data_IF_496498383330
#
_entry.id   IF_496498383330
#
_cell.length_a   1.000
_cell.length_b   1.000
_cell.length_c   1.000
_cell.angle_alpha   90.00
_cell.angle_beta   90.00
_cell.angle_gamma   90.00
#
_symmetry.space_group_name_H-M   'P 1'
#
loop_
_entity.id
_entity.type
_entity.pdbx_description
1 polymer ?
#
# COMPACT_ATOMS: atom_id res chain seq x y z
N UNK A 1 -36.70 65.82 11.73
CA UNK A 1 -36.51 65.57 10.33
C UNK A 1 -35.09 66.58 10.57
N UNK A 2 -33.82 66.28 10.34
CA UNK A 2 -33.17 64.79 9.44
C UNK A 2 -31.98 64.39 9.98
N UNK A 3 -31.72 62.89 10.32
CA UNK A 3 -30.68 62.04 10.12
C UNK A 3 -30.72 61.69 8.97
N UNK A 4 -29.29 61.90 8.12
CA UNK A 4 -28.81 61.55 7.27
C UNK A 4 -27.32 61.96 6.87
N UNK A 5 -26.23 61.96 7.34
CA UNK A 5 -25.38 62.27 7.14
C UNK A 5 -24.02 61.43 7.43
N UNK A 6 -24.28 60.09 7.52
CA UNK A 6 -22.91 58.73 8.32
C UNK A 6 -22.61 57.47 7.37
N UNK A 7 -23.91 57.34 6.15
CA UNK A 7 -23.41 56.23 5.11
C UNK A 7 -22.30 56.48 4.60
N UNK A 8 -21.86 57.61 4.38
CA UNK A 8 -20.64 56.86 2.93
C UNK A 8 -19.54 56.51 3.45
N UNK A 9 -19.15 56.96 5.08
CA UNK A 9 -17.54 56.93 4.69
C UNK A 9 -17.24 54.74 5.69
N UNK A 10 -18.58 54.44 6.09
CA UNK A 10 -18.62 53.06 6.28
C UNK A 10 -18.47 52.34 5.27
N UNK A 11 -18.95 52.48 3.91
CA UNK A 11 -18.64 51.68 3.05
C UNK A 11 -17.27 51.62 2.42
N UNK A 12 -16.39 53.53 2.47
CA UNK A 12 -15.38 52.93 1.72
C UNK A 12 -14.33 52.53 2.45
N UNK A 13 -14.27 52.61 3.66
CA UNK A 13 -13.52 52.00 4.58
C UNK A 13 -14.04 49.93 4.52
N UNK A 14 -14.84 49.59 4.27
CA UNK A 14 -14.76 47.96 3.58
C UNK A 14 -14.20 47.78 2.30
N UNK A 15 -14.03 48.92 1.55
CA UNK A 15 -13.57 48.52 0.23
C UNK A 15 -12.25 48.44 0.24
N UNK A 16 -11.40 48.91 1.05
CA UNK A 16 -10.36 49.39 1.66
C UNK A 16 -9.30 47.77 2.03
N UNK A 17 -10.13 47.30 3.03
CA UNK A 17 -9.95 45.87 3.46
C UNK A 17 -10.21 44.92 2.81
N UNK A 18 -11.06 44.89 1.72
CA UNK A 18 -10.79 43.95 0.78
C UNK A 18 -9.64 44.40 -0.21
N UNK A 19 -8.76 45.07 -0.21
CA UNK A 19 -7.83 44.91 -1.23
C UNK A 19 -6.57 44.68 -0.51
N UNK A 20 -6.47 43.91 0.54
CA UNK A 20 -4.98 43.66 0.94
C UNK A 20 -5.09 42.28 1.90
N UNK A 21 -5.96 41.66 0.79
CA UNK A 21 -5.85 39.88 0.68
C UNK A 21 -6.57 39.26 0.21
N UNK A 22 -5.29 38.99 -1.27
CA UNK A 22 -5.21 37.36 -1.51
C UNK A 22 -4.00 37.50 -1.86
N UNK A 23 -3.01 37.99 -1.08
CA UNK A 23 -1.66 38.22 -1.54
C UNK A 23 -0.58 36.93 -0.23
N UNK A 24 -1.57 36.52 0.69
CA UNK A 24 -1.07 35.55 1.53
C UNK A 24 -1.66 34.34 1.33
N UNK A 25 -1.96 33.72 0.53
CA UNK A 25 -2.84 31.92 -0.11
C UNK A 25 -2.78 31.41 -1.49
N UNK A 26 -1.35 32.02 -2.17
CA UNK A 26 -0.78 31.45 -3.52
C UNK A 26 0.38 31.08 -3.02
N UNK A 27 0.57 30.19 -1.91
CA UNK A 27 1.77 29.42 -1.53
C UNK A 27 1.50 28.37 -0.83
N UNK A 28 0.64 27.88 -0.58
CA UNK A 28 -0.12 26.55 -0.19
C UNK A 28 -1.22 25.65 -0.55
N UNK A 29 -0.94 25.85 -1.55
CA UNK A 29 -1.80 24.95 -2.85
C UNK A 29 -0.78 24.50 -4.15
N UNK A 30 0.57 24.67 -3.16
CA UNK A 30 1.84 24.02 -4.35
C UNK A 30 1.46 23.08 -4.01
N UNK A 31 0.26 22.48 -4.90
CA UNK A 31 0.42 20.86 -5.84
C UNK A 31 1.58 19.77 -5.01
N UNK A 32 0.38 19.61 -4.36
CA UNK A 32 0.43 18.03 -3.99
C UNK A 32 -0.62 17.53 -4.79
N UNK A 33 -0.95 17.52 -6.26
CA UNK A 33 -1.23 16.40 -6.81
C UNK A 33 -0.86 15.46 -6.10
N UNK A 34 -2.44 14.84 -5.38
CA UNK A 34 -2.38 13.82 -4.74
C UNK A 34 -2.04 12.88 -5.78
N UNK A 35 -0.93 12.68 -6.12
CA UNK A 35 -0.96 11.20 -6.89
C UNK A 35 -1.60 10.49 -6.48
N UNK A 36 -2.63 10.23 -7.74
CA UNK A 36 -3.84 8.97 -7.48
C UNK A 36 -3.20 8.14 -7.72
N UNK A 37 -2.80 7.26 -6.17
CA UNK A 37 -2.12 6.29 -5.72
C UNK A 37 -3.06 5.09 -7.04
N UNK A 38 -2.47 4.37 -7.97
CA UNK A 38 -2.87 3.54 -8.78
C UNK A 38 -2.46 2.42 -8.04
N UNK A 39 -1.84 2.32 -6.75
CA UNK A 39 -2.20 1.10 -5.72
C UNK A 39 -3.41 0.49 -5.45
N UNK A 40 -3.20 -0.85 -5.35
CA UNK A 40 -3.69 -1.40 -4.89
C UNK A 40 -4.34 -1.73 -3.60
N UNK A 41 -3.36 -1.07 -3.04
CA UNK A 41 -3.46 -1.43 -1.73
C UNK A 41 -3.72 -0.42 -0.75
N UNK A 42 -4.03 -0.79 0.72
CA UNK A 42 -5.10 0.57 1.71
C UNK A 42 -3.50 1.67 1.82
N UNK A 43 -2.50 1.18 2.23
CA UNK A 43 -1.49 1.59 2.58
C UNK A 43 -0.34 1.72 1.98
N UNK A 44 0.39 2.89 1.94
CA UNK A 44 1.51 2.97 0.94
C UNK A 44 2.49 2.12 1.22
N UNK A 45 2.82 1.58 0.02
CA UNK A 45 3.63 0.57 -0.25
C UNK A 45 4.66 0.63 -1.31
N UNK A 46 5.81 1.48 -1.28
CA UNK A 46 6.22 1.95 -2.06
C UNK A 46 6.93 0.91 -3.01
N UNK A 47 7.51 0.00 -2.38
CA UNK A 47 8.11 -1.28 -3.17
C UNK A 47 7.01 -2.15 -4.28
N UNK A 48 5.74 -2.38 -3.88
CA UNK A 48 4.37 -2.66 -4.41
C UNK A 48 4.14 -1.97 -5.44
N UNK A 49 4.16 -0.48 -4.75
CA UNK A 49 3.64 0.67 -6.19
C UNK A 49 4.37 0.82 -7.26
N UNK A 50 6.03 0.30 -6.82
CA UNK A 50 6.74 0.27 -8.05
C UNK A 50 7.02 -1.08 -9.18
N UNK A 51 6.05 -2.23 -9.02
CA UNK A 51 5.39 -3.14 -9.74
C UNK A 51 4.61 -2.85 -10.51
N UNK A 52 4.81 -3.58 -11.52
CA UNK A 52 3.48 -3.75 -12.94
C UNK A 52 2.42 -4.34 -12.23
N UNK A 53 1.26 -3.71 -12.36
CA UNK A 53 -0.06 -3.54 -12.28
C UNK A 53 -0.09 -4.91 -12.38
N UNK A 54 -0.43 -6.28 -13.08
CA UNK A 54 -0.21 -7.02 -13.00
C UNK A 54 -0.01 -8.15 -11.98
N UNK A 55 1.36 -7.49 -11.06
CA UNK A 55 1.97 -8.07 -9.96
C UNK A 55 1.56 -7.65 -8.82
N UNK A 56 1.17 -6.57 -8.73
CA UNK A 56 0.18 -5.24 -7.57
C UNK A 56 -1.24 -6.38 -7.49
N UNK A 57 -2.08 -7.03 -8.67
CA UNK A 57 -3.16 -7.74 -8.59
C UNK A 57 -2.52 -9.20 -8.01
N UNK A 58 -1.29 -9.50 -8.58
CA UNK A 58 -1.17 -10.80 -7.89
C UNK A 58 -0.95 -11.40 -6.93
N UNK A 59 -0.63 -9.97 -5.66
CA UNK A 59 -0.45 -9.41 -4.43
C UNK A 59 -1.45 -9.28 -3.58
N UNK A 60 -2.74 -8.81 -4.40
CA UNK A 60 -3.72 -7.89 -4.02
C UNK A 60 -4.40 -9.48 -3.48
N UNK A 61 -4.74 -10.23 -4.55
CA UNK A 61 -5.24 -11.56 -4.83
C UNK A 61 -4.51 -12.65 -3.55
N UNK A 62 -3.50 -12.22 -3.19
CA UNK A 62 -2.57 -13.39 -1.93
C UNK A 62 -3.49 -12.33 -1.04
N UNK A 63 -4.09 -11.62 -0.43
CA UNK A 63 -4.10 -10.68 0.52
C UNK A 63 -5.38 -10.70 0.70
N UNK A 64 -6.85 -10.89 -0.67
CA UNK A 64 -8.18 -11.09 -0.44
C UNK A 64 -8.75 -12.31 0.68
N UNK A 65 -9.75 -11.90 1.32
CA UNK A 65 -9.91 -12.56 2.31
C UNK A 65 -10.05 -13.95 1.99
N UNK A 66 -9.00 -15.13 2.32
CA UNK A 66 -9.39 -17.00 2.08
C UNK A 66 -10.67 -16.94 2.58
N UNK A 67 -11.64 -17.38 1.76
CA UNK A 67 -12.82 -17.76 2.51
C UNK A 67 -12.74 -18.30 3.37
N UNK A 68 -13.38 -18.01 4.64
CA UNK A 68 -14.00 -18.47 5.64
C UNK A 68 -13.64 -20.18 6.29
N UNK A 69 -12.73 -20.34 5.58
CA UNK A 69 -12.35 -22.16 5.94
C UNK A 69 -11.09 -22.50 5.88
N UNK A 70 -11.12 -21.64 7.51
CA UNK A 70 -9.88 -22.15 8.25
C UNK A 70 -8.83 -22.39 7.63
N UNK A 71 -7.60 -21.45 7.47
CA UNK A 71 -6.14 -22.33 7.81
C UNK A 71 -6.13 -22.43 9.81
N UNK A 72 -6.57 -23.76 9.65
CA UNK A 72 -6.39 -24.25 10.67
C UNK A 72 -5.21 -24.49 11.09
N UNK A 73 -3.95 -24.03 10.66
CA UNK A 73 -2.67 -24.30 10.76
C UNK A 73 -1.51 -23.29 10.37
N UNK A 74 -0.61 -23.09 10.95
CA UNK A 74 0.78 -21.96 10.26
C UNK A 74 0.70 -22.54 9.00
N UNK A 75 0.95 -22.01 8.19
CA UNK A 75 1.02 -22.35 6.82
C UNK A 75 2.90 -22.73 6.88
N UNK A 76 2.83 -23.45 5.55
CA UNK A 76 4.45 -24.00 5.66
C UNK A 76 5.65 -22.79 5.40
N UNK A 77 5.22 -22.00 4.21
CA UNK A 77 5.75 -20.30 4.29
C UNK A 77 4.94 -19.27 4.21
N UNK A 78 5.57 -18.65 4.64
CA UNK A 78 4.72 -17.11 4.39
C UNK A 78 5.85 -16.01 3.52
N UNK A 79 4.93 -15.78 2.52
CA UNK A 79 5.92 -14.68 1.19
C UNK A 79 5.51 -13.13 2.41
N UNK A 80 6.50 -12.58 1.94
CA UNK A 80 6.94 -11.36 2.55
C UNK A 80 7.41 -10.28 1.61
N UNK A 81 7.27 -8.99 1.81
CA UNK A 81 7.46 -7.91 0.64
C UNK A 81 8.11 -7.15 1.86
N UNK A 82 9.52 -6.68 1.90
CA UNK A 82 10.02 -5.94 2.33
C UNK A 82 11.43 -5.36 2.16
N UNK A 83 11.93 -3.91 2.53
CA UNK A 83 13.65 -3.61 2.38
C UNK A 83 14.60 -3.89 3.56
N UNK A 84 13.76 -4.22 4.94
CA UNK A 84 14.63 -4.01 6.37
C UNK A 84 14.24 -5.78 6.55
N UNK A 85 15.27 -6.19 5.99
CA UNK A 85 15.33 -7.97 5.57
C UNK A 85 16.25 -8.57 6.85
N UNK A 86 17.13 -7.37 7.75
CA UNK A 86 17.86 -7.90 8.91
C UNK A 86 17.20 -7.91 9.86
N UNK A 87 15.66 -6.72 9.84
CA UNK A 87 15.51 -6.25 11.07
C UNK A 87 13.79 -8.35 11.16
N UNK A 88 13.80 -7.90 10.11
CA UNK A 88 13.09 -9.99 10.07
C UNK A 88 13.56 -10.99 10.36
N UNK A 89 15.00 -10.88 10.54
CA UNK A 89 15.52 -11.84 10.28
C UNK A 89 16.39 -12.14 11.70
N UNK A 90 16.08 -10.74 12.70
CA UNK A 90 16.05 -11.03 14.08
C UNK A 90 15.24 -11.38 14.92
N UNK A 91 13.86 -11.19 14.38
CA UNK A 91 12.52 -11.44 14.80
C UNK A 91 12.87 -13.36 14.71
N UNK A 92 13.00 -13.98 13.95
CA UNK A 92 12.74 -15.74 13.50
C UNK A 92 13.82 -16.30 14.33
N UNK A 93 12.82 -17.48 14.76
CA UNK A 93 12.97 -18.19 16.22
C UNK A 93 14.14 -19.11 15.15
N UNK A 94 14.16 -19.59 13.96
CA UNK A 94 15.11 -20.39 13.34
C UNK A 94 14.72 -20.63 11.55
N UNK A 95 15.31 -21.08 10.96
CA UNK A 95 15.06 -21.34 9.65
C UNK A 95 15.95 -19.77 8.86
N UNK A 96 16.23 -19.94 7.75
CA UNK A 96 16.35 -18.44 6.83
C UNK A 96 15.34 -18.23 5.89
N UNK A 97 15.62 -17.15 5.57
CA UNK A 97 14.47 -16.55 4.60
C UNK A 97 15.21 -16.94 2.87
N UNK A 98 14.46 -17.13 2.51
CA UNK A 98 15.18 -16.99 0.64
C UNK A 98 14.47 -15.81 -0.05
N UNK A 99 15.15 -15.37 -1.00
CA UNK A 99 14.94 -14.31 -1.70
C UNK A 99 13.97 -14.91 -2.81
N UNK A 100 13.01 -14.54 -3.46
CA UNK A 100 12.57 -14.76 -5.11
C UNK A 100 14.15 -14.50 -5.87
N UNK A 101 14.25 -15.29 -6.84
CA UNK A 101 14.79 -15.12 -8.13
C UNK A 101 14.39 -14.33 -8.74
N UNK A 102 13.49 -13.69 -8.88
CA UNK A 102 13.18 -12.75 -10.10
C UNK A 102 12.54 -11.17 -9.66
N UNK A 103 11.77 -11.27 -8.06
CA UNK A 103 11.27 -10.07 -7.37
C UNK A 103 12.30 -9.74 -6.10
N UNK A 104 13.07 -8.13 -6.85
CA UNK A 104 13.74 -8.09 -5.48
C UNK A 104 12.45 -7.62 -4.00
N UNK A 105 13.27 -7.64 -3.14
CA UNK A 105 12.57 -7.10 -1.84
C UNK A 105 11.30 -8.06 -1.55
N UNK A 106 11.34 -9.27 -2.11
CA UNK A 106 10.53 -10.41 -1.99
C UNK A 106 11.17 -11.64 -1.28
N UNK A 107 10.47 -12.41 0.03
CA UNK A 107 11.20 -13.11 0.15
C UNK A 107 10.13 -14.31 0.95
N UNK A 108 10.66 -15.63 0.89
CA UNK A 108 9.66 -16.49 1.33
C UNK A 108 10.54 -17.14 3.27
N UNK A 109 9.84 -17.13 3.85
CA UNK A 109 9.91 -17.24 5.08
C UNK A 109 9.35 -18.63 5.88
N UNK A 110 10.21 -19.33 6.50
CA UNK A 110 9.51 -20.83 7.15
C UNK A 110 8.20 -20.30 7.80
N UNK A 111 7.36 -20.63 8.12
CA UNK A 111 5.94 -20.23 8.62
C UNK A 111 6.37 -20.59 10.03
N UNK A 112 7.06 -21.82 10.68
CA UNK A 112 7.29 -21.78 12.14
C UNK A 112 7.84 -21.19 12.73
N UNK A 113 9.01 -20.23 11.57
CA UNK A 113 9.70 -19.36 11.98
C UNK A 113 9.68 -18.62 12.91
N UNK A 114 8.27 -17.40 12.16
CA UNK A 114 7.64 -16.15 12.64
C UNK A 114 6.36 -16.89 12.58
N UNK A 115 5.55 -15.59 13.71
CA UNK A 115 4.30 -16.30 14.38
C UNK A 115 3.63 -14.92 13.42
N UNK A 116 2.44 -15.26 12.93
CA UNK A 116 1.50 -14.23 12.40
C UNK A 116 1.08 -12.94 13.22
N UNK A 117 1.53 -12.87 14.40
CA UNK A 117 1.21 -11.68 15.36
C UNK A 117 2.60 -11.18 15.13
N UNK A 118 3.35 -11.36 14.89
CA UNK A 118 5.09 -10.68 14.85
C UNK A 118 4.84 -10.09 13.15
N UNK A 119 4.33 -10.93 12.53
CA UNK A 119 4.42 -10.44 10.90
C UNK A 119 3.58 -9.41 10.62
N UNK A 120 2.25 -9.28 11.74
CA UNK A 120 0.89 -8.62 11.77
C UNK A 120 1.90 -6.81 12.57
N UNK A 121 2.20 -7.32 13.63
CA UNK A 121 2.84 -6.27 14.00
C UNK A 121 4.27 -5.71 12.91
N UNK A 122 4.50 -6.13 12.52
CA UNK A 122 5.88 -5.69 11.84
C UNK A 122 5.30 -5.27 10.61
N UNK A 123 4.14 -5.46 10.14
CA UNK A 123 3.23 -4.76 9.10
C UNK A 123 2.76 -3.36 9.79
N UNK A 124 2.15 -3.46 10.80
CA UNK A 124 1.85 -1.88 11.52
C UNK A 124 2.79 -0.94 11.66
N UNK A 125 3.97 -1.42 12.26
CA UNK A 125 5.51 -0.76 12.30
C UNK A 125 5.98 -0.19 10.55
N UNK A 126 5.58 -0.65 9.61
CA UNK A 126 6.07 -0.37 8.48
C UNK A 126 7.55 -1.16 8.12
N UNK A 127 8.00 -2.08 8.78
CA UNK A 127 9.06 -3.01 8.86
C UNK A 127 9.06 -4.22 7.63
N UNK A 128 7.36 -4.37 7.59
CA UNK A 128 6.94 -5.26 6.23
C UNK A 128 5.25 -4.19 5.46
N UNK A 129 6.33 -4.11 4.25
CA UNK A 129 4.80 -4.04 3.18
C UNK A 129 3.51 -4.62 3.18
N UNK A 130 3.77 -6.14 3.24
CA UNK A 130 2.97 -7.06 2.38
C UNK A 130 3.48 -8.41 3.55
N UNK A 131 2.58 -9.13 4.23
CA UNK A 131 2.70 -10.56 4.31
C UNK A 131 1.66 -11.34 3.82
N UNK A 132 1.74 -12.46 2.69
CA UNK A 132 0.77 -13.72 2.89
C UNK A 132 1.12 -15.15 3.25
N UNK A 133 0.74 -15.90 3.45
CA UNK A 133 0.66 -17.59 3.39
C UNK A 133 1.20 -17.99 2.02
N UNK A 134 2.13 -18.46 2.10
CA UNK A 134 2.59 -19.20 0.47
C UNK A 134 1.83 -20.33 0.48
N UNK A 135 0.48 -20.40 -0.67
CA UNK A 135 -0.04 -21.49 -0.50
C UNK A 135 0.69 -22.73 -2.18
N UNK A 136 0.92 -23.25 -1.59
CA UNK A 136 1.71 -24.67 -2.27
C UNK A 136 0.50 -24.77 -3.50
N UNK A 137 -0.56 -24.65 -3.72
CA UNK A 137 -1.54 -25.31 -4.59
C UNK A 137 -2.03 -24.93 -5.72
N UNK A 138 -1.66 -23.95 -6.19
CA UNK A 138 -1.43 -23.37 -7.72
C UNK A 138 -0.22 -23.96 -8.42
N UNK A 139 0.01 -25.27 -8.48
CA UNK A 139 0.30 -25.52 -9.94
C UNK A 139 0.37 -24.94 -11.13
N UNK A 140 0.89 -24.30 -11.49
CA UNK A 140 0.32 -23.93 -12.94
C UNK A 140 -0.18 -24.93 -13.46
N UNK A 141 -1.73 -24.48 -14.04
CA UNK A 141 -2.30 -25.54 -15.10
C UNK A 141 -1.83 -25.54 -15.71
N UNK A 142 -1.21 -26.13 -17.24
CA UNK A 142 -0.79 -26.20 -18.10
C UNK A 142 -2.03 -25.59 -18.95
N UNK A 143 -1.70 -24.59 -19.80
CA UNK A 143 -3.13 -24.27 -20.66
C UNK A 143 -2.41 -25.26 -21.67
N UNK A 144 -3.30 -26.30 -21.86
CA UNK A 144 -3.57 -27.81 -23.10
C UNK A 144 -3.84 -26.27 -23.87
N UNK A 145 -3.40 -26.31 -24.88
CA UNK A 145 -3.42 -25.54 -26.82
C UNK A 145 -4.78 -26.27 -26.77
N UNK A 146 -6.08 -25.64 -27.02
CA UNK A 146 -7.17 -26.55 -27.53
C UNK A 146 -6.78 -27.11 -28.83
N UNK A 147 -6.96 -28.81 -28.54
CA UNK A 147 -5.98 -29.54 -29.56
C UNK A 147 -6.63 -28.55 -30.95
N UNK A 148 -5.26 -28.29 -31.47
CA UNK A 148 -5.11 -27.75 -33.04
C UNK A 148 -5.66 -28.85 -33.67
N UNK A 149 -6.94 -28.90 -34.60
CA UNK A 149 -7.17 -29.91 -35.15
C UNK A 149 -6.33 -30.62 -36.54
N UNK A 150 -5.24 -29.47 -36.88
CA UNK A 150 -4.13 -29.99 -37.57
C UNK A 150 -3.06 -30.37 -37.62
N UNK A 151 -2.84 -30.82 -36.49
CA UNK A 151 -1.16 -31.77 -36.17
C UNK A 151 -1.73 -33.38 -36.24
#
# INVERSE_FOLDING_TARGET
MNAQRTSSYLLISLMLISLQSPLIQADWDSEKEVEESNSLFPRHTPIIDSMSENLQWSFARLQAPLEDGGYSGVPSEWVIVTDQITKISEQMKNGKMAQDRFLDHVYTVPGSSITFETLDFLQETGEIELFAPSQDSLQPTPMTIPDDPLI
#
